data_IF_879005267898
#
_entry.id   IF_879005267898
#
_cell.length_a   1.000
_cell.length_b   1.000
_cell.length_c   1.000
_cell.angle_alpha   90.00
_cell.angle_beta   90.00
_cell.angle_gamma   90.00
#
_symmetry.space_group_name_H-M   'P 1'
#
loop_
_entity.id
_entity.type
_entity.pdbx_description
1 polymer ?
#
# COMPACT_ATOMS: atom_id res chain seq x y z
N UNK A 1 -17.87 -48.29 53.94
CA UNK A 1 -18.11 -47.79 52.92
C UNK A 1 -18.47 -46.30 52.46
N UNK A 2 -17.55 -45.77 52.60
CA UNK A 2 -17.80 -44.40 52.48
C UNK A 2 -18.66 -44.24 50.86
N UNK A 3 -19.70 -43.52 50.81
CA UNK A 3 -20.68 -42.99 49.69
C UNK A 3 -20.21 -41.79 49.35
N UNK A 4 -19.74 -41.14 48.03
CA UNK A 4 -19.00 -40.11 47.62
C UNK A 4 -20.67 -39.81 46.55
N UNK A 5 -21.00 -38.63 47.05
CA UNK A 5 -22.02 -38.01 46.91
C UNK A 5 -21.39 -36.66 46.15
N UNK A 6 -21.81 -37.54 44.38
CA UNK A 6 -21.43 -36.27 43.06
C UNK A 6 -22.50 -35.40 43.33
N UNK A 7 -22.51 -34.18 43.43
CA UNK A 7 -23.47 -32.88 43.15
C UNK A 7 -23.37 -32.78 41.79
N UNK A 8 -24.06 -33.29 40.82
CA UNK A 8 -23.80 -33.58 39.51
C UNK A 8 -24.60 -32.08 39.06
N UNK A 9 -25.34 -31.30 39.85
CA UNK A 9 -26.03 -29.61 40.18
C UNK A 9 -25.22 -28.44 39.95
N UNK A 10 -24.35 -29.02 41.17
CA UNK A 10 -23.10 -27.44 41.12
C UNK A 10 -21.98 -27.98 40.20
N UNK A 11 -21.74 -28.77 39.57
CA UNK A 11 -20.74 -29.26 38.54
C UNK A 11 -21.21 -28.51 36.80
N UNK A 12 -22.71 -28.95 36.43
CA UNK A 12 -23.14 -28.59 35.81
C UNK A 12 -23.41 -26.80 35.44
N UNK A 13 -23.53 -26.02 36.96
CA UNK A 13 -23.64 -24.43 36.81
C UNK A 13 -22.58 -23.80 36.81
N UNK A 14 -21.00 -24.47 37.41
CA UNK A 14 -19.99 -24.60 37.36
C UNK A 14 -18.96 -24.72 35.50
N UNK A 15 -19.68 -25.84 35.03
CA UNK A 15 -19.67 -25.87 33.68
C UNK A 15 -20.52 -24.21 32.91
N UNK A 16 -21.36 -24.02 33.31
CA UNK A 16 -22.00 -23.28 32.60
C UNK A 16 -21.57 -21.59 32.65
N UNK A 17 -21.53 -21.27 34.01
CA UNK A 17 -20.60 -20.41 34.52
C UNK A 17 -19.15 -19.96 33.36
N UNK A 18 -18.28 -21.67 33.55
CA UNK A 18 -16.80 -21.22 32.39
C UNK A 18 -17.09 -21.20 31.35
N UNK A 19 -18.49 -21.60 30.37
CA UNK A 19 -18.53 -21.24 28.95
C UNK A 19 -19.33 -19.79 28.97
N UNK A 20 -19.75 -19.38 29.63
CA UNK A 20 -19.72 -17.93 29.68
C UNK A 20 -19.05 -16.40 29.88
N UNK A 21 -18.01 -17.12 30.66
CA UNK A 21 -16.45 -16.62 30.83
C UNK A 21 -15.82 -16.60 29.28
N UNK A 22 -15.65 -17.82 28.99
CA UNK A 22 -15.00 -18.27 27.89
C UNK A 22 -15.60 -17.34 26.62
N UNK A 23 -16.92 -17.52 26.21
CA UNK A 23 -17.73 -16.43 25.37
C UNK A 23 -17.50 -15.16 25.49
N UNK A 24 -17.40 -14.76 26.90
CA UNK A 24 -17.37 -13.26 27.24
C UNK A 24 -16.11 -12.80 26.99
N UNK A 25 -14.94 -13.15 27.07
CA UNK A 25 -13.41 -13.27 26.55
C UNK A 25 -13.35 -13.52 24.82
N UNK A 26 -13.74 -14.38 24.69
CA UNK A 26 -13.80 -14.38 23.39
C UNK A 26 -14.76 -13.20 22.43
N UNK A 27 -15.21 -12.29 23.13
CA UNK A 27 -16.05 -11.44 22.58
C UNK A 27 -15.21 -10.30 22.83
N UNK A 28 -14.96 -10.05 24.02
CA UNK A 28 -13.76 -8.79 24.14
C UNK A 28 -12.78 -9.27 23.43
N UNK A 29 -11.57 -10.14 23.36
CA UNK A 29 -11.24 -10.41 22.63
C UNK A 29 -11.03 -9.94 20.92
N UNK A 30 -12.15 -10.21 20.23
CA UNK A 30 -12.82 -9.95 18.84
C UNK A 30 -13.12 -8.34 18.72
N UNK A 31 -13.67 -8.10 19.59
CA UNK A 31 -14.00 -6.21 19.75
C UNK A 31 -12.08 -5.63 19.84
N UNK A 32 -11.51 -5.84 20.70
CA UNK A 32 -9.83 -5.75 20.70
C UNK A 32 -9.47 -5.59 19.62
N UNK A 33 -9.25 -6.59 18.70
CA UNK A 33 -9.16 -7.16 17.57
C UNK A 33 -9.40 -6.14 16.28
N UNK A 34 -11.13 -5.88 16.80
CA UNK A 34 -11.42 -4.93 15.24
C UNK A 34 -11.15 -3.54 16.15
N UNK A 35 -10.79 -2.88 17.35
CA UNK A 35 -10.57 -1.54 17.33
C UNK A 35 -9.26 -1.65 17.25
N UNK A 36 -8.09 -2.31 17.47
CA UNK A 36 -6.90 -2.65 16.47
C UNK A 36 -6.49 -1.86 15.17
N UNK A 37 -7.49 -2.95 14.64
CA UNK A 37 -7.85 -2.50 13.09
C UNK A 37 -8.23 -1.27 12.77
N UNK A 38 -9.60 -0.90 13.28
CA UNK A 38 -9.44 0.29 12.67
C UNK A 38 -8.65 1.63 13.37
N UNK A 39 -8.11 1.40 14.17
CA UNK A 39 -6.76 2.34 14.48
C UNK A 39 -5.75 2.34 13.35
N UNK A 40 -5.59 1.21 12.68
CA UNK A 40 -4.49 1.22 11.76
C UNK A 40 -5.13 1.61 10.06
N UNK A 41 -6.70 1.44 10.22
CA UNK A 41 -7.02 1.66 9.53
C UNK A 41 -7.60 3.58 9.37
N UNK A 42 -7.55 4.37 10.15
CA UNK A 42 -7.35 5.48 10.61
C UNK A 42 -6.32 6.61 10.58
N UNK A 43 -5.30 5.24 11.06
CA UNK A 43 -3.67 5.77 10.71
C UNK A 43 -3.59 6.26 9.31
N UNK A 44 -3.98 5.21 8.15
CA UNK A 44 -3.86 4.44 7.30
C UNK A 44 -4.57 6.30 6.51
N UNK A 45 -5.96 6.47 6.77
CA UNK A 45 -6.92 7.24 6.23
C UNK A 45 -6.10 9.04 6.19
N UNK A 46 -5.38 9.13 7.56
CA UNK A 46 -4.69 10.62 7.51
C UNK A 46 -3.22 10.39 7.10
N UNK A 47 -3.05 9.26 6.39
CA UNK A 47 -1.50 9.50 5.57
C UNK A 47 -0.77 10.97 5.00
N UNK A 48 -0.03 11.75 5.04
CA UNK A 48 0.38 12.69 4.46
C UNK A 48 0.41 12.35 2.88
N UNK A 49 0.93 11.64 2.45
CA UNK A 49 0.99 11.39 0.88
C UNK A 49 -0.50 11.12 0.13
N UNK A 50 -1.24 11.19 0.91
CA UNK A 50 -3.29 11.02 0.53
C UNK A 50 -3.61 12.83 0.31
N UNK A 51 -2.66 13.66 0.89
CA UNK A 51 -2.98 14.94 -0.02
C UNK A 51 -2.11 15.41 -1.06
N UNK A 52 -1.64 14.63 -1.41
CA UNK A 52 -0.41 15.21 -2.39
C UNK A 52 -1.05 14.11 -4.13
N UNK A 53 -1.95 13.62 -3.42
CA UNK A 53 -2.21 12.49 -4.18
C UNK A 53 -3.75 12.78 -5.07
N UNK A 54 -3.67 12.61 -6.47
CA UNK A 54 -4.37 13.31 -7.38
C UNK A 54 -5.06 12.43 -8.25
N UNK A 55 -6.25 12.66 -8.47
CA UNK A 55 -6.91 11.53 -9.79
C UNK A 55 -6.47 11.72 -10.92
N UNK A 56 -5.96 10.61 -11.64
CA UNK A 56 -5.09 10.69 -12.96
C UNK A 56 -5.81 11.39 -14.10
N UNK A 57 -4.88 12.72 -14.36
CA UNK A 57 -5.66 13.48 -15.43
C UNK A 57 -6.10 12.75 -16.36
N UNK A 58 -7.35 13.39 -17.22
CA UNK A 58 -8.12 12.78 -18.13
C UNK A 58 -7.53 12.74 -19.41
N UNK A 59 -6.12 13.32 -19.11
CA UNK A 59 -4.99 12.96 -20.67
C UNK A 59 -4.35 11.64 -20.47
N UNK A 60 -4.32 10.69 -19.36
CA UNK A 60 -3.48 9.80 -18.90
C UNK A 60 -4.21 8.38 -18.16
N UNK A 61 -5.29 8.09 -18.14
CA UNK A 61 -6.08 6.81 -17.61
C UNK A 61 -7.44 7.56 -17.99
N UNK A 62 -8.44 6.09 -18.63
CA UNK A 62 -9.35 5.79 -19.16
C UNK A 62 -10.20 5.12 -17.46
N UNK A 63 -9.61 5.08 -16.71
CA UNK A 63 -9.92 4.76 -14.90
C UNK A 63 -9.55 5.23 -13.86
N UNK A 64 -10.68 6.18 -13.21
CA UNK A 64 -10.48 6.93 -12.04
C UNK A 64 -10.62 5.63 -11.05
N UNK A 65 -9.91 4.78 -10.88
CA UNK A 65 -9.90 4.72 -9.40
C UNK A 65 -10.19 5.39 -8.55
N UNK A 66 -10.19 6.30 -8.33
CA UNK A 66 -10.79 7.30 -7.21
C UNK A 66 -12.15 6.94 -7.22
N UNK A 67 -13.00 7.32 -7.79
CA UNK A 67 -14.25 7.08 -7.95
C UNK A 67 -14.74 5.30 -7.92
N UNK A 68 -13.91 4.40 -8.32
CA UNK A 68 -14.23 2.91 -8.16
C UNK A 68 -14.10 3.02 -7.10
N UNK A 69 -12.87 3.37 -6.46
CA UNK A 69 -12.80 3.02 -4.80
C UNK A 69 -13.89 3.82 -4.15
N UNK A 70 -14.32 4.83 -4.24
CA UNK A 70 -15.33 5.54 -3.49
C UNK A 70 -16.60 5.23 -3.62
N UNK A 71 -16.77 4.11 -4.57
CA UNK A 71 -18.64 3.61 -4.99
C UNK A 71 -18.34 2.22 -3.77
N UNK A 72 -19.36 2.35 -3.01
CA UNK A 72 -19.43 1.31 -1.79
C UNK A 72 -20.10 0.51 -2.59
N UNK A 73 -20.43 0.21 -3.63
CA UNK A 73 -21.47 -0.86 -4.34
C UNK A 73 -20.62 -2.12 -6.12
N UNK A 74 -19.61 -0.32 -6.20
CA UNK A 74 -19.16 -0.95 -7.47
C UNK A 74 -17.94 -2.29 -7.38
N UNK A 75 -18.06 -2.60 -6.22
CA UNK A 75 -16.44 -3.40 -5.82
C UNK A 75 -16.61 -4.70 -6.04
N UNK A 76 -18.15 -5.12 -6.59
CA UNK A 76 -18.98 -6.54 -6.98
C UNK A 76 -18.52 -6.71 -8.21
N UNK A 77 -18.71 -5.99 -9.03
CA UNK A 77 -19.47 -5.47 -10.40
C UNK A 77 -18.46 -5.04 -11.50
N UNK A 78 -17.37 -4.47 -11.18
CA UNK A 78 -16.43 -3.75 -12.05
C UNK A 78 -15.27 -4.37 -12.53
N UNK A 79 -13.81 -4.26 -12.66
CA UNK A 79 -12.88 -4.22 -12.82
C UNK A 79 -11.82 -4.50 -11.91
N UNK A 80 -12.29 -4.31 -10.43
CA UNK A 80 -11.71 -4.29 -9.25
C UNK A 80 -12.36 -5.44 -8.19
N UNK A 81 -13.20 -6.43 -9.03
CA UNK A 81 -14.01 -7.67 -8.01
C UNK A 81 -13.43 -8.67 -7.59
N UNK A 82 -12.13 -8.55 -7.54
CA UNK A 82 -11.35 -9.28 -6.68
C UNK A 82 -10.64 -8.36 -5.62
N UNK A 83 -10.17 -7.27 -5.20
CA UNK A 83 -10.31 -6.25 -4.43
C UNK A 83 -11.40 -5.82 -3.42
N UNK A 84 -12.97 -6.69 -4.34
CA UNK A 84 -14.04 -6.21 -3.50
C UNK A 84 -14.31 -7.73 -2.59
N UNK A 85 -13.52 -8.84 -3.07
CA UNK A 85 -13.32 -10.28 -2.16
C UNK A 85 -12.39 -9.93 -1.25
N UNK A 86 -11.47 -8.91 -1.07
CA UNK A 86 -10.64 -8.68 0.02
C UNK A 86 -11.61 -8.28 1.27
N UNK A 87 -11.53 -9.11 2.39
CA UNK A 87 -11.72 -8.24 3.77
C UNK A 87 -11.40 -7.33 3.95
N UNK A 88 -10.06 -6.31 4.25
CA UNK A 88 -9.92 -5.96 4.44
C UNK A 88 -10.92 -4.23 3.80
N UNK A 89 -10.82 -4.33 2.36
CA UNK A 89 -11.41 -3.65 1.31
C UNK A 89 -12.80 -3.59 1.41
N UNK A 90 -13.51 -4.67 1.66
CA UNK A 90 -14.70 -4.40 2.28
C UNK A 90 -15.14 -3.64 3.86
N UNK A 91 -14.53 -4.44 4.87
CA UNK A 91 -14.51 -3.55 5.78
C UNK A 91 -14.23 -2.12 5.63
N UNK A 92 -13.38 -1.76 4.90
CA UNK A 92 -13.06 -0.14 5.08
C UNK A 92 -13.96 0.57 3.77
N UNK A 93 -14.99 -0.06 3.28
CA UNK A 93 -16.12 0.29 2.05
C UNK A 93 -17.23 0.96 3.20
N UNK A 94 -17.21 0.16 4.09
CA UNK A 94 -18.41 0.60 5.25
C UNK A 94 -18.02 1.93 6.32
N UNK A 95 -16.62 2.30 6.22
CA UNK A 95 -16.28 3.40 6.66
C UNK A 95 -16.67 5.06 6.18
N UNK A 96 -17.21 5.30 5.16
CA UNK A 96 -17.54 5.97 4.92
C UNK A 96 -15.86 6.92 4.36
N UNK A 97 -15.51 8.10 4.01
CA UNK A 97 -14.74 8.72 3.59
C UNK A 97 -13.31 8.22 4.09
N UNK A 98 -13.16 8.11 5.44
CA UNK A 98 -11.96 7.51 6.13
C UNK A 98 -11.82 6.17 5.74
N UNK A 99 -13.03 5.28 5.58
CA UNK A 99 -12.47 4.08 4.39
C UNK A 99 -12.14 4.31 3.11
N UNK A 100 -12.48 5.18 2.93
CA UNK A 100 -12.03 5.61 1.08
C UNK A 100 -10.71 6.20 1.04
N UNK A 101 -10.15 7.03 1.58
CA UNK A 101 -8.69 7.26 2.14
C UNK A 101 -7.63 6.52 2.56
N UNK A 102 -8.34 5.44 3.24
CA UNK A 102 -7.31 4.09 3.83
C UNK A 102 -7.32 3.05 2.44
N UNK A 103 -8.04 2.95 1.53
CA UNK A 103 -8.44 2.08 0.92
C UNK A 103 -7.35 2.47 -0.39
N UNK A 104 -7.52 3.62 -0.92
CA UNK A 104 -6.26 4.43 -1.79
C UNK A 104 -5.34 4.66 -1.12
N UNK A 105 -4.81 4.64 0.10
CA UNK A 105 -3.61 4.34 1.01
C UNK A 105 -3.25 3.20 0.95
N UNK A 106 -3.80 2.14 1.33
CA UNK A 106 -3.97 0.40 0.91
C UNK A 106 -3.19 -0.21 -0.17
N UNK A 107 -4.18 0.50 -1.50
CA UNK A 107 -4.04 -0.15 -2.69
C UNK A 107 -2.42 0.53 -3.14
N UNK A 108 -2.08 1.67 -2.72
CA UNK A 108 -1.04 2.23 -2.97
C UNK A 108 0.15 1.48 -1.85
N UNK A 109 0.14 1.02 -0.90
CA UNK A 109 1.38 0.37 0.07
C UNK A 109 1.17 -0.92 -0.49
N UNK A 110 -0.27 -1.83 -0.80
CA UNK A 110 -0.27 -2.82 -1.70
C UNK A 110 1.31 -3.23 -3.14
N UNK A 111 0.81 -2.13 -4.17
CA UNK A 111 1.67 -1.77 -4.96
C UNK A 111 2.78 -1.61 -4.99
N UNK A 112 3.88 -0.59 -3.68
CA UNK A 112 4.86 -0.88 -3.33
C UNK A 112 5.67 -2.06 -3.08
N UNK A 113 4.90 -2.77 -2.52
CA UNK A 113 5.01 -3.82 -0.76
C UNK A 113 4.25 -5.08 -1.71
N UNK A 114 4.19 -5.07 -3.01
CA UNK A 114 3.90 -6.85 -3.16
C UNK A 114 4.59 -7.28 -3.80
N UNK A 115 5.57 -6.98 -4.50
CA UNK A 115 7.20 -7.76 -4.38
C UNK A 115 8.15 -7.63 -3.43
N UNK A 116 7.99 -7.13 -2.44
CA UNK A 116 8.82 -7.11 -1.38
C UNK A 116 9.10 -8.28 -0.53
N UNK A 117 10.25 -8.59 0.44
CA UNK A 117 9.97 -9.42 1.34
C UNK A 117 8.92 -8.93 2.86
N UNK A 118 8.58 -10.42 3.75
CA UNK A 118 7.65 -9.83 4.59
C UNK A 118 7.93 -9.02 5.65
N UNK A 119 9.17 -8.73 5.81
CA UNK A 119 10.02 -7.88 6.63
C UNK A 119 10.08 -6.70 6.38
N UNK A 120 9.96 -6.66 5.18
CA UNK A 120 9.98 -5.00 4.47
C UNK A 120 8.86 -5.05 4.25
N UNK A 121 7.97 -5.74 3.49
CA UNK A 121 6.63 -4.95 3.70
C UNK A 121 5.80 -4.69 5.22
N UNK A 122 5.83 -4.92 6.26
CA UNK A 122 6.32 -5.12 7.58
C UNK A 122 6.70 -3.34 8.07
N UNK A 123 7.72 -3.40 7.70
CA UNK A 123 8.72 -1.97 8.07
C UNK A 123 8.39 -0.65 7.05
N UNK A 124 7.30 -0.90 6.01
CA UNK A 124 6.75 -0.39 5.24
C UNK A 124 5.72 -0.04 6.05
N UNK A 125 4.46 -1.02 6.31
CA UNK A 125 3.83 -0.75 6.30
C UNK A 125 3.22 0.36 8.07
N UNK A 126 4.46 -0.38 8.96
CA UNK A 126 4.61 0.13 10.22
C UNK A 126 5.90 1.65 10.37
N UNK A 127 6.07 1.86 8.68
CA UNK A 127 6.80 3.46 8.76
C UNK A 127 5.43 4.28 8.32
N UNK A 128 4.47 3.95 7.33
CA UNK A 128 3.39 4.40 7.11
C UNK A 128 2.31 4.65 8.12
N UNK A 129 2.24 3.85 9.25
CA UNK A 129 1.11 4.52 10.24
C UNK A 129 2.07 5.34 11.24
N UNK A 130 3.07 5.00 11.20
CA UNK A 130 4.09 6.03 12.36
C UNK A 130 4.31 7.29 11.89
N UNK A 131 4.58 7.41 10.35
CA UNK A 131 4.22 8.96 9.78
C UNK A 131 2.82 9.65 9.78
N UNK A 132 1.72 8.75 9.67
CA UNK A 132 0.74 8.91 9.82
C UNK A 132 0.09 9.61 11.07
N UNK A 133 0.71 8.74 12.30
CA UNK A 133 0.23 8.77 13.59
C UNK A 133 1.08 10.10 14.30
N UNK A 134 2.04 10.71 13.71
CA UNK A 134 2.93 11.26 14.16
C UNK A 134 2.51 12.79 13.99
N UNK A 135 1.78 13.35 12.92
CA UNK A 135 1.54 14.27 12.59
C UNK A 135 0.25 14.94 13.74
N UNK A 136 -0.07 13.72 14.12
CA UNK A 136 -1.88 13.91 14.64
C UNK A 136 -1.81 14.00 16.24
N UNK A 137 -0.60 14.07 16.37
CA UNK A 137 -0.20 14.04 18.09
C UNK A 137 -0.08 15.79 18.75
N UNK A 138 -1.25 16.51 17.61
CA UNK A 138 -1.27 18.17 18.28
C UNK A 138 -2.73 17.70 18.91
N UNK A 139 -3.65 16.82 18.82
CA UNK A 139 -5.17 16.78 19.55
C UNK A 139 -5.23 15.64 20.97
N UNK A 140 -4.78 14.48 20.70
CA UNK A 140 -5.23 13.44 21.79
C UNK A 140 -4.25 12.21 21.52
N UNK A 141 -4.13 12.04 23.35
CA UNK A 141 -2.99 11.31 23.83
C UNK A 141 -2.82 10.10 23.26
N UNK A 142 -1.79 9.42 22.75
CA UNK A 142 -0.94 8.54 22.34
C UNK A 142 -1.03 7.30 23.75
N UNK A 143 -2.21 7.20 24.59
CA UNK A 143 -2.64 6.14 25.26
C UNK A 143 -3.14 4.77 25.11
N UNK A 144 -3.36 5.55 23.23
CA UNK A 144 -3.78 4.18 22.28
C UNK A 144 -2.77 3.45 21.34
N UNK A 145 -1.84 3.73 21.42
CA UNK A 145 -0.78 2.97 21.10
C UNK A 145 -0.21 1.75 22.08
N UNK A 146 -0.66 2.12 23.33
CA UNK A 146 -0.10 0.66 23.98
C UNK A 146 -0.31 -0.70 24.25
N UNK A 147 -1.66 -0.86 23.21
CA UNK A 147 -1.38 -2.18 22.86
C UNK A 147 -1.31 -2.55 21.65
N UNK A 148 0.16 -2.72 21.57
CA UNK A 148 1.31 -3.21 20.31
C UNK A 148 0.89 -4.51 19.91
N UNK A 149 0.45 -5.35 20.90
CA UNK A 149 0.36 -6.43 20.32
C UNK A 149 -0.79 -7.06 19.18
N UNK A 150 -2.31 -5.93 19.83
CA UNK A 150 -3.25 -6.11 18.86
C UNK A 150 -2.56 -5.43 17.51
N UNK A 151 -2.40 -4.35 17.54
CA UNK A 151 -1.98 -3.75 16.18
C UNK A 151 -0.96 -4.45 15.06
N UNK A 152 -0.30 -5.21 16.02
CA UNK A 152 0.60 -6.36 15.94
C UNK A 152 -0.06 -7.51 14.65
N UNK A 153 -1.40 -7.93 15.36
CA UNK A 153 -2.00 -8.94 13.78
C UNK A 153 -2.61 -8.11 13.19
N UNK A 154 -3.38 -6.91 13.20
CA UNK A 154 -3.95 -6.03 12.08
C UNK A 154 -2.78 -6.29 11.04
N UNK A 155 -1.78 -5.68 11.88
CA UNK A 155 -0.56 -5.23 10.62
C UNK A 155 0.00 -6.49 9.84
N UNK A 156 -0.03 -7.99 10.57
CA UNK A 156 0.50 -9.16 9.71
C UNK A 156 -0.64 -9.30 9.10
N UNK A 157 -1.83 -9.47 9.51
CA UNK A 157 -2.61 -9.56 8.97
C UNK A 157 -2.86 -8.63 7.01
N UNK A 158 -2.32 -7.13 7.13
CA UNK A 158 -2.08 -6.50 6.11
C UNK A 158 -0.77 -7.07 5.03
N UNK A 159 0.11 -7.74 5.90
CA UNK A 159 1.41 -8.02 5.56
C UNK A 159 1.34 -9.05 4.61
N UNK A 160 0.43 -9.78 5.11
CA UNK A 160 -0.12 -10.83 4.20
C UNK A 160 -1.28 -11.06 2.92
N UNK A 161 -1.87 -10.07 3.41
CA UNK A 161 -2.56 -9.35 2.16
C UNK A 161 -1.82 -8.59 1.03
N UNK A 162 -1.23 -8.08 1.06
CA UNK A 162 0.01 -7.39 0.01
C UNK A 162 0.88 -8.06 -0.20
N UNK A 163 1.53 -9.66 0.20
CA UNK A 163 2.19 -10.90 -0.86
C UNK A 163 0.99 -10.88 -1.63
N UNK A 164 -0.80 -11.15 -1.49
CA UNK A 164 -1.07 -12.12 -2.39
C UNK A 164 -1.20 -11.34 -3.50
N UNK A 165 -1.72 -12.24 -4.41
CA UNK A 165 -1.21 -11.41 -6.32
C UNK A 165 -2.39 -10.14 -6.16
N UNK A 166 -1.19 -8.86 -6.86
CA UNK A 166 -2.03 -7.86 -6.59
C UNK A 166 -3.59 -7.58 -7.63
N UNK A 167 -4.52 -7.26 -6.81
CA UNK A 167 -5.84 -7.31 -7.32
C UNK A 167 -5.95 -6.74 -8.47
N UNK A 168 -5.48 -5.91 -9.52
CA UNK A 168 -5.87 -5.59 -10.41
C UNK A 168 -5.61 -6.48 -11.99
N UNK A 169 -6.31 -5.60 -12.85
CA UNK A 169 -6.04 -6.62 -14.19
C UNK A 169 -4.88 -7.14 -14.68
N UNK A 170 -5.07 -8.05 -15.35
CA UNK A 170 -3.33 -7.82 -16.09
C UNK A 170 -2.71 -7.15 -16.82
N UNK A 171 -3.43 -6.38 -17.59
CA UNK A 171 -3.25 -5.49 -18.51
C UNK A 171 -3.06 -3.68 -17.95
N UNK A 172 -3.09 -4.01 -16.57
CA UNK A 172 -3.24 -2.69 -15.89
C UNK A 172 -2.24 -3.08 -14.95
N UNK A 173 -1.54 -4.11 -14.60
CA UNK A 173 -0.73 -4.63 -13.47
C UNK A 173 0.86 -4.65 -14.19
N UNK A 174 1.62 -3.63 -13.01
CA UNK A 174 2.70 -3.45 -13.72
C UNK A 174 3.79 -4.28 -13.42
N UNK A 175 3.62 -5.47 -12.62
CA UNK A 175 3.71 -7.09 -12.33
C UNK A 175 3.59 -8.22 -13.40
N UNK A 176 2.71 -7.96 -13.98
CA UNK A 176 1.65 -9.08 -15.15
C UNK A 176 1.50 -8.80 -16.21
N UNK A 177 1.59 -7.32 -16.73
CA UNK A 177 1.82 -7.18 -18.18
C UNK A 177 2.77 -8.24 -19.15
N UNK A 178 2.25 -8.23 -20.61
CA UNK A 178 2.80 -8.67 -21.31
C UNK A 178 4.68 -8.56 -21.87
N UNK A 179 4.87 -7.71 -21.45
CA UNK A 179 6.31 -7.16 -21.31
C UNK A 179 6.94 -7.14 -20.13
N UNK A 180 6.40 -8.15 -19.06
CA UNK A 180 7.10 -7.77 -17.42
C UNK A 180 7.61 -9.36 -17.39
N UNK A 181 9.05 -9.10 -17.09
CA UNK A 181 9.64 -10.46 -16.64
C UNK A 181 10.44 -10.85 -15.37
N UNK A 182 9.46 -11.48 -14.13
CA UNK A 182 9.93 -11.57 -12.77
C UNK A 182 11.57 -11.64 -12.93
N UNK A 183 12.07 -12.27 -13.61
CA UNK A 183 13.91 -12.28 -13.68
C UNK A 183 14.38 -10.99 -13.81
N UNK A 184 14.05 -10.09 -13.86
CA UNK A 184 14.64 -9.10 -14.78
C UNK A 184 14.40 -7.68 -13.62
N UNK A 185 13.45 -7.85 -12.41
CA UNK A 185 13.37 -6.97 -11.05
C UNK A 185 14.69 -6.71 -10.54
N UNK A 186 15.06 -7.24 -10.42
CA UNK A 186 16.67 -6.91 -9.72
C UNK A 186 17.59 -6.05 -10.71
N UNK A 187 17.18 -6.35 -12.22
CA UNK A 187 18.29 -5.53 -13.03
C UNK A 187 18.68 -4.54 -12.83
N UNK A 188 19.94 -3.77 -12.51
CA UNK A 188 20.86 -2.72 -12.26
C UNK A 188 19.93 -2.02 -13.55
N UNK A 189 20.00 -0.87 -13.51
CA UNK A 189 19.39 0.51 -14.01
C UNK A 189 20.71 1.67 -14.14
N UNK A 190 21.53 1.13 -14.81
CA UNK A 190 23.32 1.91 -15.38
C UNK A 190 22.79 3.15 -15.46
N UNK A 191 23.20 4.13 -14.22
CA UNK A 191 23.03 5.56 -15.03
C UNK A 191 23.39 5.69 -16.16
N UNK A 192 24.94 6.05 -15.84
CA UNK A 192 25.64 6.19 -17.25
C UNK A 192 25.17 6.15 -18.39
N UNK A 193 24.67 4.67 -18.78
CA UNK A 193 24.35 4.26 -20.25
C UNK A 193 22.43 4.63 -19.97
N UNK A 194 22.01 4.92 -19.40
CA UNK A 194 20.30 5.36 -19.38
C UNK A 194 19.92 6.74 -19.41
N UNK A 195 20.82 7.62 -18.91
CA UNK A 195 20.37 8.78 -18.97
C UNK A 195 21.80 9.77 -19.43
N UNK A 196 21.16 10.95 -20.50
CA UNK A 196 21.63 12.03 -21.21
C UNK A 196 22.26 12.71 -20.48
N UNK A 197 22.26 13.19 -19.17
CA UNK A 197 22.50 14.10 -18.49
C UNK A 197 22.56 13.75 -16.95
N UNK A 198 24.10 14.32 -16.79
CA UNK A 198 24.64 14.28 -15.03
C UNK A 198 23.57 15.64 -13.68
N UNK A 199 23.38 14.72 -12.74
CA UNK A 199 22.70 15.56 -11.85
C UNK A 199 24.09 15.78 -10.76
N UNK A 200 24.20 16.67 -10.18
CA UNK A 200 24.93 17.02 -9.05
C UNK A 200 24.57 16.33 -8.02
N UNK A 201 25.53 15.48 -7.32
CA UNK A 201 25.28 14.34 -6.22
C UNK A 201 24.07 14.95 -4.73
N UNK A 202 24.44 16.19 -4.68
CA UNK A 202 23.15 16.63 -3.47
C UNK A 202 21.72 16.54 -3.95
N UNK A 203 21.58 16.73 -5.22
CA UNK A 203 20.07 17.12 -6.27
C UNK A 203 19.58 15.52 -6.35
N UNK A 204 20.22 14.29 -6.14
CA UNK A 204 19.72 13.05 -6.51
C UNK A 204 19.93 12.18 -5.12
N UNK A 205 18.37 11.03 -5.37
CA UNK A 205 19.15 10.05 -4.34
C UNK A 205 18.62 8.91 -5.85
N UNK A 206 19.65 7.71 -5.38
CA UNK A 206 19.74 6.50 -6.10
C UNK A 206 18.36 5.76 -5.05
N UNK A 207 17.10 5.39 -5.63
CA UNK A 207 16.28 4.72 -5.07
C UNK A 207 16.28 3.35 -5.62
N UNK A 208 16.43 2.29 -4.72
CA UNK A 208 15.72 1.46 -4.44
C UNK A 208 14.69 0.26 -3.68
N UNK A 209 14.09 0.67 -4.22
CA UNK A 209 12.23 -0.04 -3.42
C UNK A 209 12.94 -1.14 -2.26
N UNK A 210 13.98 -1.90 -3.15
CA UNK A 210 13.79 -3.45 -1.83
C UNK A 210 14.70 -3.15 -0.81
N UNK A 211 15.57 -1.55 -0.64
CA UNK A 211 16.02 -1.23 0.06
C UNK A 211 15.43 -0.55 1.11
N UNK A 212 14.62 0.50 0.45
CA UNK A 212 13.89 1.66 1.53
C UNK A 212 12.55 1.97 0.40
N UNK A 213 11.43 0.94 0.71
CA UNK A 213 10.30 1.15 -0.15
C UNK A 213 10.10 2.52 0.32
N UNK A 214 10.02 3.06 1.76
CA UNK A 214 9.20 4.28 2.06
C UNK A 214 9.89 5.22 2.07
N UNK A 215 10.42 5.38 1.08
CA UNK A 215 11.02 6.74 0.58
C UNK A 215 9.79 7.30 -0.55
N UNK A 216 8.64 6.38 -1.14
CA UNK A 216 7.96 6.92 -1.98
C UNK A 216 6.51 7.14 -1.12
N UNK A 217 6.76 7.15 0.06
CA UNK A 217 5.21 7.78 0.84
C UNK A 217 5.83 8.96 1.44
N UNK A 218 7.25 9.53 1.41
CA UNK A 218 7.67 11.01 1.85
C UNK A 218 7.96 11.97 0.83
N UNK A 219 7.92 12.76 0.95
CA UNK A 219 7.93 13.99 0.49
C UNK A 219 9.29 14.73 0.33
N UNK A 220 9.77 14.73 -0.86
CA UNK A 220 11.52 14.82 -1.37
C UNK A 220 11.29 15.90 -2.17
N UNK A 221 11.54 17.50 -1.48
CA UNK A 221 11.78 18.78 -2.10
C UNK A 221 12.62 18.57 -2.94
N UNK A 222 14.02 18.75 -2.66
CA UNK A 222 15.61 19.07 -3.23
C UNK A 222 15.78 17.85 -3.79
N UNK A 223 15.59 16.43 -4.18
CA UNK A 223 16.07 15.50 -4.34
C UNK A 223 15.00 14.38 -5.60
N UNK A 224 15.78 14.41 -6.71
CA UNK A 224 15.52 13.61 -7.57
C UNK A 224 15.49 12.17 -7.38
N UNK A 225 14.49 11.18 -7.37
CA UNK A 225 14.57 9.98 -7.28
C UNK A 225 15.21 9.35 -8.40
N UNK A 226 16.48 8.91 -8.76
CA UNK A 226 16.65 7.74 -9.82
C UNK A 226 16.24 6.14 -9.45
N UNK A 227 16.18 5.52 -10.09
CA UNK A 227 15.57 4.07 -10.02
C UNK A 227 16.99 3.65 -10.29
N UNK A 228 17.07 2.65 -9.17
CA UNK A 228 18.41 1.31 -9.37
C UNK A 228 18.05 0.33 -10.20
N UNK A 229 16.58 -0.06 -10.25
CA UNK A 229 16.70 -1.35 -10.47
C UNK A 229 15.20 -1.07 -11.36
N UNK A 230 14.67 -2.32 -11.93
CA UNK A 230 13.75 -2.14 -13.09
C UNK A 230 12.39 -2.05 -12.33
N UNK A 231 12.56 -2.65 -10.99
CA UNK A 231 11.13 -2.65 -9.99
C UNK A 231 10.72 -1.83 -9.31
N UNK A 232 11.80 -0.90 -9.09
CA UNK A 232 12.06 0.54 -8.99
C UNK A 232 11.24 1.61 -9.76
N UNK A 233 12.23 1.31 -10.92
CA UNK A 233 10.99 2.04 -12.06
C UNK A 233 9.58 1.99 -11.99
N UNK A 234 9.47 0.47 -12.84
CA UNK A 234 8.18 0.20 -12.41
C UNK A 234 7.21 1.05 -11.16
N UNK A 235 7.62 0.90 -10.15
CA UNK A 235 7.00 0.87 -8.81
C UNK A 235 6.68 2.72 -8.79
N UNK A 236 7.90 3.78 -9.15
CA UNK A 236 7.62 4.60 -9.75
C UNK A 236 6.77 5.36 -10.72
N UNK A 237 6.83 4.77 -11.48
CA UNK A 237 5.65 4.99 -13.23
C UNK A 237 4.44 4.45 -12.63
N UNK A 238 4.31 3.85 -11.65
CA UNK A 238 3.30 3.26 -11.49
C UNK A 238 2.71 4.48 -10.22
N UNK A 239 3.24 4.74 -9.49
CA UNK A 239 2.83 5.90 -8.43
C UNK A 239 2.36 7.15 -9.01
N UNK A 240 3.50 7.57 -10.35
CA UNK A 240 3.28 8.70 -10.94
C UNK A 240 1.79 8.87 -11.43
N UNK A 241 1.88 7.84 -12.48
CA UNK A 241 0.72 7.39 -13.65
C UNK A 241 -0.28 7.36 -13.12
N UNK A 242 -0.80 6.49 -12.13
CA UNK A 242 -1.88 6.16 -11.16
C UNK A 242 -2.05 6.99 -10.13
N UNK A 243 -1.52 7.63 -8.97
CA UNK A 243 -1.71 8.28 -8.34
C UNK A 243 -1.47 9.83 -8.30
N UNK A 244 -0.75 10.25 -9.50
CA UNK A 244 -0.26 11.64 -9.20
C UNK A 244 0.67 11.73 -8.44
N UNK A 245 1.41 10.81 -7.77
CA UNK A 245 2.33 11.01 -6.88
C UNK A 245 3.29 11.20 -7.89
N UNK A 246 4.03 12.21 -7.92
CA UNK A 246 5.43 13.03 -8.32
C UNK A 246 5.46 12.98 -9.73
N UNK A 247 6.77 13.82 -10.56
CA UNK A 247 6.90 14.07 -11.46
C UNK A 247 7.81 13.94 -12.63
N UNK A 248 7.60 13.46 -13.51
CA UNK A 248 8.87 13.19 -14.38
C UNK A 248 9.79 14.18 -14.68
N UNK A 249 10.88 14.62 -14.55
CA UNK A 249 12.04 15.39 -14.67
C UNK A 249 13.07 14.50 -15.87
N UNK A 250 13.32 15.60 -16.80
CA UNK A 250 14.82 15.23 -17.64
C UNK A 250 15.86 16.21 -17.69
N UNK A 251 15.66 17.02 -16.36
CA UNK A 251 17.04 18.26 -16.40
C UNK A 251 16.31 18.59 -14.89
N UNK A 252 17.46 19.47 -14.39
CA UNK A 252 17.40 20.27 -13.32
C UNK A 252 16.23 21.29 -13.58
N UNK A 253 16.56 22.00 -14.96
CA UNK A 253 15.37 23.04 -14.85
C UNK A 253 14.01 22.34 -15.01
N UNK A 254 13.74 21.18 -14.55
CA UNK A 254 12.09 20.47 -14.57
C UNK A 254 11.97 20.43 -13.12
N UNK A 255 12.82 20.25 -12.20
CA UNK A 255 12.71 20.22 -10.99
C UNK A 255 11.49 21.08 -10.17
N UNK A 256 10.58 20.41 -9.88
CA UNK A 256 9.56 21.02 -9.44
C UNK A 256 9.05 20.76 -8.33
N UNK A 257 9.17 21.80 -6.95
CA UNK A 257 9.74 21.77 -5.98
C UNK A 257 7.91 22.10 -5.29
N UNK A 258 6.71 22.13 -5.88
CA UNK A 258 5.45 21.97 -5.43
C UNK A 258 5.05 20.43 -5.50
N UNK A 259 6.16 19.84 -5.97
CA UNK A 259 5.46 18.12 -6.48
C UNK A 259 5.83 17.32 -4.90
N UNK A 260 5.24 15.88 -4.91
CA UNK A 260 5.47 14.74 -3.70
C UNK A 260 7.22 14.84 -4.06
N UNK A 261 7.32 14.38 -5.17
CA UNK A 261 8.75 13.83 -5.45
C UNK A 261 9.03 14.21 -6.52
N UNK A 262 10.39 14.53 -7.28
CA UNK A 262 10.71 14.48 -8.53
C UNK A 262 11.06 12.80 -8.62
N UNK A 263 10.86 12.25 -9.80
CA UNK A 263 11.74 11.58 -10.43
C UNK A 263 12.15 11.59 -11.64
N UNK A 264 13.27 10.67 -11.93
CA UNK A 264 14.01 10.83 -13.17
C UNK A 264 14.03 9.29 -14.12
N UNK A 265 12.86 8.79 -14.06
CA UNK A 265 12.81 7.58 -15.21
C UNK A 265 13.37 7.53 -16.73
N UNK A 266 14.21 7.15 -17.06
CA UNK A 266 15.02 6.06 -18.13
C UNK A 266 13.82 6.86 -19.39
N UNK A 267 14.11 7.08 -21.24
CA UNK A 267 13.18 6.96 -21.53
C UNK A 267 12.60 5.81 -21.93
N UNK A 268 11.72 5.40 -22.62
CA UNK A 268 10.73 3.93 -22.50
C UNK A 268 11.60 4.16 -23.83
N UNK A 269 12.55 2.89 -24.40
CA UNK A 269 13.20 2.88 -26.15
C UNK A 269 11.81 2.71 -26.72
N UNK A 270 11.72 4.00 -27.96
CA UNK A 270 10.30 3.71 -28.63
C UNK A 270 10.14 2.77 -29.41
N UNK A 271 9.48 2.10 -29.35
CA UNK A 271 9.08 0.71 -30.05
C UNK A 271 8.48 0.92 -31.57
N UNK A 272 9.37 1.88 -32.37
CA UNK A 272 9.50 2.69 -33.82
C UNK A 272 10.25 1.86 -34.37
N UNK A 273 10.14 0.55 -34.40
CA UNK A 273 10.96 -0.02 -35.77
C UNK A 273 9.86 -1.10 -36.20
N UNK A 274 8.68 -1.12 -36.78
CA UNK A 274 7.69 -1.59 -37.13
C UNK A 274 8.65 -1.56 -38.86
N UNK A 275 9.18 -3.07 -38.99
CA UNK A 275 9.26 -2.93 -41.03
C UNK A 275 8.40 -2.15 -41.51
N UNK A 276 8.91 -1.47 -42.55
CA UNK A 276 7.74 -1.11 -43.30
C UNK A 276 7.44 -2.50 -44.46
N UNK A 277 6.24 -2.21 -44.90
CA UNK A 277 5.53 -3.42 -45.97
C UNK A 277 6.58 -3.26 -46.42
N UNK A 278 7.02 -4.52 -46.80
CA UNK A 278 7.55 -4.25 -48.83
C UNK A 278 6.45 -5.02 -49.50
N UNK A 279 6.35 -3.43 -50.35
CA UNK A 279 5.68 -3.23 -51.14
C UNK A 279 6.02 -4.48 -52.59
N UNK A 280 5.14 -5.29 -52.97
CA UNK A 280 5.22 -5.94 -54.10
C UNK A 280 4.51 -5.89 -55.09
#
# INVERSE_FOLDING_TARGET
MASIQVDIGSIIEQIRESIVVIRDEHKAQKEKEEQSRLVVYYALSIHPALEWMHPPSKEMGDLDWYQELRKEKALSWSLFGNVGKNEHFKRLALLGETGTRARIMLLLLWVIGHRLPKDKIGQLLSTAVGDALSRDRVGTSLDHVQELGSVNKAMKELVRMIQTKLPLPPQRNPFYGDDYEPADEGKSLPRDELWAYQLPAENYYEFDVQTNPSVLLRRHEQRVLIPQTKLSLLAIQWCTKNFGLGKKVLGTSEVDLTQFWNADPPLEPTSSSAPLPSSY
#
